data_IF_179593170834
#
_entry.id   IF_179593170834
#
_cell.length_a   1.000
_cell.length_b   1.000
_cell.length_c   1.000
_cell.angle_alpha   90.00
_cell.angle_beta   90.00
_cell.angle_gamma   90.00
#
_symmetry.space_group_name_H-M   'P 1'
#
loop_
_entity.id
_entity.type
_entity.pdbx_description
1 polymer ?
#
# COMPACT_ATOMS: atom_id res chain seq x y z
N UNK A 1 -19.59 -0.82 16.85
CA UNK A 1 -18.71 -1.41 16.05
C UNK A 1 -17.28 -2.43 15.51
N UNK A 2 -17.59 -3.42 15.41
CA UNK A 2 -16.03 -4.54 15.05
C UNK A 2 -14.87 -3.14 15.19
N UNK A 3 -13.95 -3.67 16.04
CA UNK A 3 -12.47 -3.19 15.16
C UNK A 3 -11.70 -4.24 13.97
N UNK A 4 -11.75 -3.55 12.92
CA UNK A 4 -11.12 -3.73 11.98
C UNK A 4 -9.45 -3.87 11.70
N UNK A 5 -8.55 -4.91 11.66
CA UNK A 5 -7.21 -4.83 11.94
C UNK A 5 -6.63 -5.53 10.55
N UNK A 6 -5.70 -4.83 10.21
CA UNK A 6 -5.06 -4.46 9.03
C UNK A 6 -3.54 -5.67 9.39
N UNK A 7 -2.70 -6.59 8.91
CA UNK A 7 -1.65 -6.72 8.66
C UNK A 7 -0.90 -5.66 7.90
N UNK A 8 0.24 -5.14 9.21
CA UNK A 8 1.42 -4.22 8.25
C UNK A 8 2.35 -4.87 7.73
N UNK A 9 2.67 -4.58 6.22
CA UNK A 9 3.67 -5.36 5.64
C UNK A 9 3.40 -6.69 5.08
N UNK A 10 2.02 -7.35 5.99
CA UNK A 10 1.48 -8.92 5.93
C UNK A 10 2.14 -8.96 7.75
N UNK A 11 1.32 -9.93 7.59
CA UNK A 11 1.52 -11.15 9.16
C UNK A 11 3.10 -11.09 9.04
N UNK A 12 4.22 -10.69 9.19
CA UNK A 12 5.83 -10.79 8.87
C UNK A 12 6.26 -11.07 10.13
N UNK A 13 6.07 -10.92 11.22
CA UNK A 13 6.85 -10.35 12.66
C UNK A 13 6.30 -12.15 13.11
N UNK A 14 6.44 -12.97 12.72
CA UNK A 14 5.97 -14.26 12.97
C UNK A 14 7.03 -15.18 12.67
N UNK A 15 7.20 -16.87 13.30
CA UNK A 15 8.08 -17.94 12.70
C UNK A 15 7.80 -18.27 11.23
N UNK A 16 6.80 -18.57 10.97
CA UNK A 16 6.35 -19.42 9.87
C UNK A 16 6.88 -17.75 8.27
N UNK A 17 6.71 -17.00 8.47
CA UNK A 17 7.55 -16.03 7.85
C UNK A 17 9.10 -15.74 7.78
N UNK A 18 9.65 -16.25 8.57
CA UNK A 18 11.03 -16.12 8.82
C UNK A 18 11.29 -15.10 9.19
N UNK A 19 10.27 -13.79 10.20
CA UNK A 19 9.98 -12.25 10.33
C UNK A 19 10.44 -11.79 9.12
N UNK A 20 9.92 -11.76 8.06
CA UNK A 20 10.15 -11.33 6.98
C UNK A 20 8.96 -10.58 6.38
N UNK A 21 8.86 -9.48 6.26
CA UNK A 21 8.03 -8.64 5.97
C UNK A 21 7.84 -8.21 4.78
N UNK A 22 6.52 -8.13 3.73
CA UNK A 22 6.26 -7.70 2.24
C UNK A 22 6.70 -8.78 1.24
N UNK A 23 6.46 -10.09 2.12
CA UNK A 23 6.60 -11.14 1.15
C UNK A 23 5.80 -12.03 1.16
N UNK A 24 5.33 -13.01 0.04
CA UNK A 24 4.48 -13.91 -0.09
C UNK A 24 4.06 -14.43 1.04
N UNK A 25 5.01 -15.54 2.06
CA UNK A 25 4.81 -15.79 3.25
C UNK A 25 3.85 -15.16 4.03
N UNK A 26 4.42 -13.39 4.09
CA UNK A 26 3.44 -12.34 5.01
C UNK A 26 2.08 -12.39 4.70
N UNK A 27 1.94 -12.72 3.84
CA UNK A 27 0.28 -12.13 3.24
C UNK A 27 0.06 -13.59 3.50
N UNK A 28 0.07 -14.51 3.29
CA UNK A 28 -0.42 -15.95 3.61
C UNK A 28 -0.84 -16.30 5.21
N UNK A 29 0.43 -15.70 5.78
CA UNK A 29 -0.08 -15.79 7.48
C UNK A 29 -0.92 -14.70 7.51
N UNK A 30 -1.14 -13.60 6.96
CA UNK A 30 -2.05 -12.52 7.13
C UNK A 30 -3.55 -13.15 6.36
N UNK A 31 -3.67 -13.96 5.61
CA UNK A 31 -4.78 -14.68 5.35
C UNK A 31 -4.98 -15.69 6.56
N UNK A 32 -4.35 -16.58 6.90
CA UNK A 32 -4.36 -18.22 7.43
C UNK A 32 -4.71 -17.21 9.17
N UNK A 33 -4.53 -16.30 9.31
CA UNK A 33 -4.40 -15.96 10.79
C UNK A 33 -6.07 -14.36 10.62
N UNK A 34 -6.54 -14.70 9.88
CA UNK A 34 -7.86 -14.23 9.38
C UNK A 34 -7.61 -12.59 9.39
N UNK A 35 -6.95 -11.67 9.39
CA UNK A 35 -6.70 -10.67 9.52
C UNK A 35 -7.54 -9.79 8.43
N UNK A 36 -7.81 -8.83 9.05
CA UNK A 36 -9.16 -8.07 8.39
C UNK A 36 -8.55 -7.72 6.65
N UNK A 37 -7.20 -7.15 6.88
CA UNK A 37 -6.44 -6.99 5.59
C UNK A 37 -5.00 -7.22 5.53
N UNK A 38 -4.56 -6.77 4.66
CA UNK A 38 -2.69 -6.84 4.76
C UNK A 38 -2.10 -5.81 3.86
N UNK A 39 -1.48 -5.05 4.71
CA UNK A 39 -0.98 -3.65 4.11
C UNK A 39 0.62 -4.05 3.08
N UNK A 40 0.90 -3.76 2.11
CA UNK A 40 2.09 -3.70 1.41
C UNK A 40 2.36 -2.95 0.47
N UNK A 41 3.97 -2.54 0.14
CA UNK A 41 4.43 -1.70 -0.18
C UNK A 41 4.77 -1.75 -1.70
N UNK A 42 4.52 -0.64 -2.96
CA UNK A 42 5.10 -1.42 -3.96
C UNK A 42 5.63 0.41 -4.76
N UNK A 43 7.06 -0.81 -5.47
CA UNK A 43 7.57 0.37 -6.36
C UNK A 43 8.04 0.06 -7.81
N UNK A 44 8.14 0.59 -8.78
CA UNK A 44 8.40 0.32 -9.78
C UNK A 44 10.05 0.07 -10.38
N UNK A 45 10.53 -0.43 -10.70
CA UNK A 45 12.44 -0.87 -11.16
C UNK A 45 12.08 -0.27 -12.59
N UNK A 46 13.30 -0.12 -13.16
CA UNK A 46 14.06 0.46 -14.28
C UNK A 46 13.12 -0.16 -15.53
N UNK A 47 13.14 -1.28 -15.34
CA UNK A 47 12.13 -2.26 -16.63
C UNK A 47 10.46 -2.26 -16.60
N UNK A 48 10.57 -1.49 -15.78
CA UNK A 48 8.87 -1.12 -15.38
C UNK A 48 8.11 -2.55 -15.07
N UNK A 49 8.76 -3.18 -14.24
CA UNK A 49 8.32 -4.07 -13.25
C UNK A 49 7.36 -3.51 -11.66
N UNK A 50 6.50 -4.19 -11.20
CA UNK A 50 5.99 -3.61 -10.30
C UNK A 50 6.19 -4.29 -8.99
N UNK A 51 6.94 -3.76 -8.28
CA UNK A 51 7.62 -5.35 -7.52
C UNK A 51 7.18 -4.55 -5.77
N UNK A 52 7.33 -5.94 -4.65
CA UNK A 52 6.80 -5.20 -3.37
C UNK A 52 7.89 -5.37 -2.52
N UNK A 53 7.80 -3.83 -2.02
CA UNK A 53 8.84 -3.85 -0.93
C UNK A 53 9.06 -2.64 -0.20
N UNK A 54 9.50 -2.21 1.09
CA UNK A 54 8.90 -1.22 1.96
C UNK A 54 10.02 -0.34 1.44
N UNK A 55 11.45 -0.58 1.41
CA UNK A 55 12.82 0.80 0.90
C UNK A 55 12.83 0.99 -0.06
N UNK A 56 13.13 2.37 -0.39
CA UNK A 56 13.76 2.30 -1.64
C UNK A 56 14.79 1.65 -2.69
N UNK A 57 15.27 1.12 -1.75
CA UNK A 57 16.47 0.17 -1.69
C UNK A 57 16.69 -1.33 -1.80
N UNK A 58 17.91 -2.61 -2.37
CA UNK A 58 17.68 -3.58 -1.46
C UNK A 58 19.09 -3.57 -1.51
N UNK A 59 19.93 -3.98 -0.20
CA UNK A 59 21.29 -4.28 -0.16
C UNK A 59 22.05 -3.24 -0.89
N UNK A 60 21.71 -1.75 -0.67
CA UNK A 60 21.93 -0.44 -1.51
C UNK A 60 21.81 -0.47 -2.87
N UNK A 61 21.04 -1.48 -3.49
CA UNK A 61 20.49 -1.30 -4.84
C UNK A 61 19.53 -0.51 -5.02
N UNK A 62 18.83 0.61 -5.47
CA UNK A 62 18.14 1.59 -5.48
C UNK A 62 16.85 0.26 -6.84
N UNK A 63 16.00 0.39 -6.30
CA UNK A 63 14.72 -0.47 -6.99
C UNK A 63 14.33 0.43 -8.47
N UNK A 64 14.79 1.90 -8.50
CA UNK A 64 14.06 2.36 -9.42
C UNK A 64 14.76 2.64 -10.10
N UNK A 65 16.11 2.07 -9.78
CA UNK A 65 17.67 2.84 -10.79
C UNK A 65 18.11 0.79 -11.69
N UNK A 66 17.74 0.03 -11.03
CA UNK A 66 17.38 -1.44 -11.41
C UNK A 66 16.55 -2.39 -12.31
N UNK A 67 16.89 -3.06 -12.80
CA UNK A 67 15.94 -4.36 -13.41
C UNK A 67 15.78 -5.13 -12.62
N UNK A 68 14.33 -5.34 -12.46
CA UNK A 68 14.03 -6.93 -11.51
C UNK A 68 14.67 -7.73 -11.85
N UNK A 69 15.36 -8.47 -12.78
CA UNK A 69 16.41 -9.44 -13.10
C UNK A 69 17.51 -9.17 -12.25
N UNK A 70 17.85 -8.14 -12.14
CA UNK A 70 19.15 -8.06 -11.24
C UNK A 70 18.44 -8.24 -9.92
N UNK A 71 17.51 -7.31 -9.24
CA UNK A 71 17.05 -6.75 -8.03
C UNK A 71 16.77 -8.60 -7.75
N UNK A 72 15.97 -9.20 -7.94
CA UNK A 72 15.62 -10.72 -7.69
C UNK A 72 16.47 -11.66 -7.09
N UNK A 73 17.99 -11.76 -7.47
CA UNK A 73 18.95 -12.05 -7.14
C UNK A 73 19.07 -11.93 -5.09
N UNK A 74 18.69 -10.86 -5.30
CA UNK A 74 18.78 -10.29 -3.20
C UNK A 74 18.01 -11.04 -2.33
N UNK A 75 18.01 -12.27 -1.92
CA UNK A 75 16.81 -12.70 -1.34
C UNK A 75 16.70 -12.30 -0.29
N UNK A 76 15.30 -12.09 0.42
CA UNK A 76 14.99 -11.84 1.96
C UNK A 76 15.62 -12.32 2.77
N UNK A 77 15.50 -11.99 4.08
CA UNK A 77 15.29 -13.15 5.42
C UNK A 77 14.81 -14.66 5.11
N UNK A 78 14.04 -14.93 4.25
CA UNK A 78 13.30 -16.12 4.60
C UNK A 78 13.73 -16.37 3.41
N UNK A 79 14.84 -16.34 2.67
CA UNK A 79 14.94 -16.80 1.45
C UNK A 79 14.19 -16.35 0.24
N UNK A 80 13.47 -16.07 0.32
CA UNK A 80 12.09 -15.77 -0.91
C UNK A 80 12.67 -14.48 -1.54
N UNK A 81 12.87 -14.43 -3.05
CA UNK A 81 12.92 -12.85 -3.91
C UNK A 81 12.07 -11.98 -3.45
N UNK A 82 12.29 -10.57 -3.79
CA UNK A 82 11.25 -9.74 -3.90
C UNK A 82 10.46 -10.38 -4.61
N UNK A 83 9.14 -10.27 -4.30
CA UNK A 83 7.76 -10.88 -5.12
C UNK A 83 7.78 -9.53 -6.46
N UNK A 84 7.28 -9.71 -7.62
CA UNK A 84 6.35 -9.20 -8.79
C UNK A 84 4.68 -8.52 -7.61
N UNK A 85 4.50 -7.82 -8.91
CA UNK A 85 3.08 -7.23 -8.21
C UNK A 85 2.11 -8.50 -8.47
N UNK A 86 2.70 -9.04 -9.43
CA UNK A 86 1.57 -10.48 -10.10
C UNK A 86 1.86 -11.90 -9.02
N UNK A 87 3.04 -11.88 -8.98
CA UNK A 87 3.24 -13.24 -8.12
C UNK A 87 2.70 -12.55 -6.50
N UNK A 88 2.39 -11.54 -5.77
CA UNK A 88 1.95 -11.24 -4.60
C UNK A 88 0.22 -10.96 -4.84
N UNK A 89 -0.47 -10.59 -6.08
CA UNK A 89 -1.76 -10.56 -6.62
C UNK A 89 -2.29 -12.27 -6.60
N UNK A 90 -1.63 -12.81 -6.79
CA UNK A 90 -1.58 -14.32 -7.27
C UNK A 90 -2.11 -14.77 -5.63
N UNK A 91 -1.49 -14.33 -4.84
CA UNK A 91 -1.16 -14.88 -3.57
C UNK A 91 -2.75 -14.25 -3.38
N UNK A 92 -2.91 -13.45 -3.10
CA UNK A 92 -3.81 -12.19 -2.69
C UNK A 92 -5.33 -12.54 -3.19
N UNK A 93 -5.56 -13.46 -4.18
CA UNK A 93 -6.59 -13.97 -5.10
C UNK A 93 -7.22 -15.16 -3.99
N UNK A 94 -5.95 -15.95 -3.90
CA UNK A 94 -6.42 -17.14 -3.14
C UNK A 94 -7.83 -17.07 -1.77
N UNK A 95 -7.73 -15.41 -1.31
CA UNK A 95 -8.41 -14.92 0.05
C UNK A 95 -9.05 -13.78 -0.10
N UNK A 96 -9.71 -13.15 -1.16
CA UNK A 96 -10.52 -12.26 -1.51
C UNK A 96 -10.81 -11.43 -0.45
N UNK A 97 -11.40 -12.37 1.05
CA UNK A 97 -11.71 -11.61 1.76
C UNK A 97 -10.75 -10.82 3.16
N UNK A 98 -9.57 -11.20 2.50
CA UNK A 98 -8.58 -10.41 3.05
C UNK A 98 -8.01 -9.13 2.72
N UNK A 99 -8.46 -7.85 3.16
CA UNK A 99 -8.69 -6.61 1.89
C UNK A 99 -7.35 -6.30 1.54
N UNK A 100 -6.53 -5.77 0.58
CA UNK A 100 -5.52 -5.76 0.19
C UNK A 100 -4.95 -4.19 0.41
N UNK A 101 -4.00 -3.58 1.26
CA UNK A 101 -4.12 -2.59 1.50
C UNK A 101 -2.86 -2.14 0.97
N UNK A 102 -2.78 -1.40 -0.41
CA UNK A 102 -1.75 -1.26 -1.06
C UNK A 102 -1.27 0.24 -0.90
N UNK A 103 0.14 0.42 -0.67
CA UNK A 103 0.57 1.63 -0.77
C UNK A 103 1.64 1.72 -1.76
N UNK A 104 1.33 3.22 -2.82
CA UNK A 104 2.21 3.37 -3.76
C UNK A 104 3.04 4.02 -3.37
N UNK A 105 4.49 3.58 -2.98
CA UNK A 105 5.73 4.51 -2.55
C UNK A 105 5.79 5.38 -3.70
N UNK A 106 6.18 6.46 -3.59
CA UNK A 106 6.50 7.81 -4.79
C UNK A 106 7.95 7.32 -4.94
N UNK A 107 7.59 8.29 -7.08
CA UNK A 107 8.82 7.52 -7.29
C UNK A 107 9.25 8.82 -8.09
N UNK A 108 10.42 8.97 -8.91
CA UNK A 108 11.43 9.92 -9.40
C UNK A 108 10.63 11.32 -9.83
N UNK A 109 9.44 10.56 -10.26
CA UNK A 109 9.34 11.30 -11.20
C UNK A 109 7.68 11.12 -11.57
N UNK A 110 6.58 12.42 -11.46
CA UNK A 110 4.93 12.26 -11.90
C UNK A 110 5.19 11.36 -13.30
N UNK A 111 5.73 10.98 -13.93
CA UNK A 111 5.40 9.95 -15.35
C UNK A 111 5.68 8.43 -14.77
N UNK A 112 6.67 8.36 -13.87
CA UNK A 112 7.05 7.17 -12.74
C UNK A 112 6.07 6.95 -12.47
N UNK A 113 5.76 7.84 -11.23
CA UNK A 113 4.03 7.52 -10.77
C UNK A 113 3.21 7.17 -11.16
N UNK A 114 2.75 7.85 -12.35
CA UNK A 114 1.34 7.85 -13.28
C UNK A 114 1.61 6.42 -14.22
N UNK A 115 2.81 5.78 -14.42
CA UNK A 115 3.22 4.46 -15.17
C UNK A 115 2.95 3.41 -14.22
N UNK A 116 3.64 3.40 -12.81
CA UNK A 116 3.45 2.92 -11.72
C UNK A 116 1.57 2.29 -11.69
N UNK A 117 1.07 3.28 -11.60
CA UNK A 117 -0.19 3.69 -10.74
C UNK A 117 -1.43 2.42 -12.23
N UNK A 118 -0.88 3.15 -13.78
CA UNK A 118 -1.52 2.46 -14.60
C UNK A 118 -1.09 0.80 -14.69
N UNK A 119 -0.27 0.17 -15.24
CA UNK A 119 0.62 -1.04 -14.86
C UNK A 119 -0.02 -1.44 -13.59
N UNK A 120 -1.07 -1.21 -12.32
CA UNK A 120 -0.83 -1.52 -11.17
C UNK A 120 -2.43 -1.80 -11.29
N UNK A 121 -2.79 -0.77 -11.78
CA UNK A 121 -4.54 -1.25 -12.32
C UNK A 121 -5.07 -2.08 -12.63
N UNK A 122 -3.82 -2.48 -14.15
CA UNK A 122 -4.30 -3.39 -15.15
C UNK A 122 -4.07 -5.05 -14.41
N UNK A 123 -3.29 -4.48 -13.89
CA UNK A 123 -2.65 -6.09 -12.81
C UNK A 123 -4.17 -6.40 -12.35
N UNK A 124 -4.55 -5.77 -11.09
CA UNK A 124 -5.60 -5.93 -10.39
C UNK A 124 -6.24 -6.57 -11.38
N UNK A 125 -6.90 -5.49 -12.64
CA UNK A 125 -8.18 -6.26 -12.92
C UNK A 125 -7.71 -7.86 -13.82
N UNK A 126 -6.25 -7.86 -14.24
CA UNK A 126 -5.92 -9.14 -14.33
C UNK A 126 -6.31 -10.36 -13.54
N UNK A 127 -5.93 -10.24 -12.53
CA UNK A 127 -6.09 -10.91 -10.88
C UNK A 127 -7.85 -10.67 -10.61
N UNK A 128 -8.42 -9.74 -11.30
CA UNK A 128 -9.81 -10.24 -10.62
C UNK A 128 -10.05 -9.50 -9.57
N UNK A 129 -8.68 -8.49 -8.82
CA UNK A 129 -8.93 -7.84 -7.58
C UNK A 129 -9.25 -6.20 -7.46
N UNK A 130 -9.63 -5.67 -8.78
CA UNK A 130 -10.02 -4.57 -8.84
C UNK A 130 -11.41 -3.99 -8.57
N UNK A 131 -11.18 -4.28 -7.05
CA UNK A 131 -12.82 -4.12 -6.32
C UNK A 131 -12.33 -3.23 -5.56
N UNK A 132 -13.64 -1.87 -4.98
CA UNK A 132 -13.27 -1.25 -4.09
C UNK A 132 -13.69 -2.16 -2.62
N UNK A 133 -13.79 -3.36 -2.57
CA UNK A 133 -14.36 -3.92 -1.47
C UNK A 133 -13.06 -4.62 -1.10
N UNK A 134 -12.03 -5.02 -2.07
CA UNK A 134 -10.95 -5.88 -2.00
C UNK A 134 -9.59 -5.20 -1.70
N UNK A 135 -9.37 -3.60 -2.39
CA UNK A 135 -8.12 -3.15 -2.28
C UNK A 135 -8.65 -1.94 -1.32
N UNK A 136 -7.53 -1.55 -0.78
CA UNK A 136 -7.61 0.00 -0.42
C UNK A 136 -6.58 0.64 -0.82
N UNK A 137 -6.15 1.90 -1.56
CA UNK A 137 -4.68 2.58 -2.12
C UNK A 137 -4.54 3.91 -1.05
N UNK A 138 -2.87 3.24 -0.70
CA UNK A 138 -2.31 4.89 0.37
C UNK A 138 -1.41 5.47 0.39
N UNK A 139 -0.51 6.26 0.16
CA UNK A 139 0.16 7.07 -0.66
C UNK A 139 0.79 7.68 0.15
N UNK A 140 2.01 8.68 0.46
CA UNK A 140 2.70 9.42 0.94
C UNK A 140 2.52 10.90 -0.27
N UNK A 141 2.19 10.28 -1.61
CA UNK A 141 2.43 11.29 -2.81
C UNK A 141 1.33 11.85 -3.04
N UNK A 142 1.24 13.14 -3.17
CA UNK A 142 -0.14 13.96 -3.50
C UNK A 142 -0.33 13.43 -5.06
N UNK A 143 0.29 13.11 -5.53
CA UNK A 143 -0.08 12.93 -7.33
C UNK A 143 -0.83 11.81 -7.64
N UNK A 144 -0.03 10.92 -7.07
CA UNK A 144 -0.68 9.32 -7.12
C UNK A 144 -1.88 9.48 -6.12
N UNK A 145 -2.59 10.25 -5.17
CA UNK A 145 -3.34 10.39 -4.34
C UNK A 145 -4.59 10.95 -5.68
N UNK A 146 -3.95 11.80 -5.93
CA UNK A 146 -5.04 12.39 -7.24
C UNK A 146 -5.38 11.98 -8.39
N UNK A 147 -4.20 11.25 -8.67
CA UNK A 147 -4.53 10.02 -9.89
C UNK A 147 -5.46 8.99 -9.55
N UNK A 148 -5.64 8.29 -8.37
CA UNK A 148 -6.62 7.48 -7.80
C UNK A 148 -7.92 8.29 -7.96
N UNK A 149 -7.83 9.12 -7.22
CA UNK A 149 -9.32 10.24 -7.22
C UNK A 149 -9.66 10.36 -8.40
N UNK A 150 -9.17 10.88 -9.60
CA UNK A 150 -9.34 11.04 -10.93
C UNK A 150 -9.64 10.06 -11.58
N UNK A 151 -8.97 8.98 -11.16
CA UNK A 151 -9.37 7.49 -12.12
C UNK A 151 -10.30 6.47 -11.53
N UNK A 152 -10.08 6.28 -10.07
CA UNK A 152 -11.03 4.69 -10.04
C UNK A 152 -11.60 5.91 -8.48
N UNK A 153 -12.78 7.05 -8.18
CA UNK A 153 -13.26 7.36 -7.29
C UNK A 153 -14.25 6.37 -6.14
N UNK A 154 -14.67 5.61 -6.82
CA UNK A 154 -15.49 4.29 -5.72
C UNK A 154 -14.29 3.27 -5.00
N UNK A 155 -13.05 3.73 -5.02
CA UNK A 155 -12.16 3.32 -4.02
C UNK A 155 -11.53 4.15 -2.68
N UNK A 156 -11.37 3.44 -1.41
CA UNK A 156 -10.93 4.12 -0.29
C UNK A 156 -9.03 4.38 -1.08
N UNK A 157 -8.81 5.82 -0.55
CA UNK A 157 -7.88 6.41 -1.05
C UNK A 157 -6.95 7.26 -0.27
N UNK A 158 -6.05 7.05 0.76
CA UNK A 158 -5.79 7.68 1.17
C UNK A 158 -4.68 8.71 1.36
N UNK A 159 -4.42 9.71 1.84
CA UNK A 159 -3.04 10.46 1.85
C UNK A 159 -2.26 10.26 2.90
N UNK A 160 -1.24 10.22 3.50
CA UNK A 160 -0.33 9.44 4.30
C UNK A 160 0.40 10.72 4.96
N UNK A 161 0.96 11.79 4.06
CA UNK A 161 1.90 12.61 5.00
C UNK A 161 1.57 13.93 6.00
N UNK A 162 0.33 13.80 6.24
CA UNK A 162 0.20 14.61 7.69
C UNK A 162 0.32 15.73 7.67
N UNK A 163 -0.14 16.85 6.63
CA UNK A 163 0.63 17.72 5.81
C UNK A 163 -0.50 18.77 5.43
N UNK A 164 -1.75 18.06 5.29
CA UNK A 164 -3.22 18.44 4.22
C UNK A 164 -4.29 18.30 5.37
N UNK A 165 -5.10 19.90 5.22
CA UNK A 165 -6.36 19.11 5.82
C UNK A 165 -7.32 18.51 5.15
N UNK A 166 -8.01 17.85 6.10
CA UNK A 166 -9.30 16.93 5.07
C UNK A 166 -10.33 17.72 4.60
N UNK A 167 -10.58 18.98 4.66
CA UNK A 167 -11.01 19.70 3.53
C UNK A 167 -10.51 20.04 2.54
N UNK A 168 -8.97 19.95 2.37
CA UNK A 168 -7.90 20.16 1.20
C UNK A 168 -8.17 18.91 0.25
N UNK A 169 -7.81 18.08 0.96
CA UNK A 169 -8.34 16.69 0.34
C UNK A 169 -9.46 16.32 -0.45
N UNK A 170 -10.15 16.63 0.39
CA UNK A 170 -11.47 16.51 -0.18
C UNK A 170 -12.58 17.28 -1.60
N UNK A 171 -11.94 17.98 -1.61
CA UNK A 171 -11.75 19.15 -2.82
C UNK A 171 -10.99 18.45 -4.42
N UNK A 172 -10.38 17.46 -3.53
CA UNK A 172 -9.38 16.86 -5.16
C UNK A 172 -9.39 15.55 -4.96
N UNK A 173 -11.19 15.51 -4.36
CA UNK A 173 -11.84 13.84 -4.80
C UNK A 173 -11.29 12.62 -3.51
N UNK A 174 -9.60 13.22 -2.90
CA UNK A 174 -9.03 11.75 -2.04
C UNK A 174 -9.89 11.72 -0.76
N UNK A 175 -10.70 10.66 -0.48
CA UNK A 175 -11.73 10.40 0.83
C UNK A 175 -11.00 9.96 1.84
N UNK A 176 -9.55 9.75 2.05
CA UNK A 176 -9.51 9.19 3.53
C UNK A 176 -8.01 10.39 3.67
N UNK A 177 -7.63 9.85 4.75
CA UNK A 177 -6.44 10.39 5.64
C UNK A 177 -6.19 8.81 6.23
N UNK A 178 -4.04 8.80 6.40
CA UNK A 178 -3.60 7.78 6.65
C UNK A 178 -2.55 8.48 7.86
N UNK A 179 -2.84 9.28 8.56
CA UNK A 179 -1.82 9.77 9.13
C UNK A 179 -1.07 9.69 10.52
N UNK A 180 -0.05 9.63 10.22
CA UNK A 180 0.80 9.41 11.85
C UNK A 180 0.15 10.01 12.98
N UNK A 181 0.09 9.62 13.96
CA UNK A 181 -0.73 10.11 15.37
C UNK A 181 -0.14 11.50 15.43
N UNK A 182 1.10 11.99 15.06
CA UNK A 182 1.17 13.44 15.78
C UNK A 182 0.86 14.19 14.43
N UNK A 183 -0.24 14.14 13.87
CA UNK A 183 -0.62 15.10 13.23
C UNK A 183 -1.90 15.55 13.69
N UNK A 184 -2.50 14.36 14.09
CA UNK A 184 -3.71 14.68 15.52
C UNK A 184 -3.61 15.38 16.68
N UNK A 185 -2.33 15.40 17.11
CA UNK A 185 -2.20 15.97 18.08
C UNK A 185 -2.08 17.76 17.52
N UNK A 186 -1.13 18.07 16.56
CA UNK A 186 -1.50 19.41 16.26
C UNK A 186 -2.79 19.21 15.67
N UNK A 187 -3.39 19.09 15.22
CA UNK A 187 -4.41 19.35 14.02
C UNK A 187 -5.79 18.16 15.08
N UNK A 188 -6.14 18.39 16.12
CA UNK A 188 -7.10 17.55 16.84
C UNK A 188 -8.74 17.59 16.41
N UNK A 189 -8.69 18.84 15.64
CA UNK A 189 -9.72 18.81 14.90
C UNK A 189 -10.30 18.26 13.06
N UNK A 190 -9.01 17.50 12.79
CA UNK A 190 -9.08 16.74 11.85
C UNK A 190 -9.62 15.58 11.76
N UNK A 191 -9.91 15.07 12.89
CA UNK A 191 -10.97 13.67 12.67
C UNK A 191 -12.04 13.77 12.46
N UNK A 192 -12.84 15.02 13.17
CA UNK A 192 -14.15 15.44 13.52
C UNK A 192 -14.35 15.97 11.57
N UNK A 193 -13.13 16.70 11.16
CA UNK A 193 -13.44 17.32 10.16
C UNK A 193 -13.45 16.53 8.74
N UNK A 194 -12.60 15.35 8.77
CA UNK A 194 -12.69 14.52 8.04
C UNK A 194 -13.98 13.54 8.00
N UNK A 195 -13.99 13.43 9.45
CA UNK A 195 -15.49 12.05 9.47
C UNK A 195 -17.04 13.28 8.66
N UNK A 196 -17.04 14.25 9.11
CA UNK A 196 -18.27 15.34 8.53
C UNK A 196 -18.24 15.36 7.25
N UNK A 197 -17.13 15.09 6.32
CA UNK A 197 -16.80 14.79 5.13
C UNK A 197 -17.12 13.73 4.61
N UNK A 198 -17.40 13.04 5.50
CA UNK A 198 -17.50 11.42 4.75
C UNK A 198 -15.91 10.77 4.34
N UNK A 199 -15.18 11.23 4.53
CA UNK A 199 -13.90 10.51 4.79
C UNK A 199 -13.40 9.78 5.09
N UNK A 200 -12.85 8.58 5.34
CA UNK A 200 -12.24 7.33 6.35
C UNK A 200 -11.25 8.33 6.48
N UNK A 201 -10.82 7.66 8.82
CA UNK A 201 -9.50 8.46 8.83
C UNK A 201 -8.57 6.85 9.90
N UNK A 202 -7.56 7.04 9.30
CA UNK A 202 -6.45 5.83 10.10
C UNK A 202 -5.40 6.77 10.91
N UNK A 203 -5.02 6.24 12.24
CA UNK A 203 -3.78 6.65 12.83
C UNK A 203 -2.79 5.70 12.24
N UNK A 204 -1.29 6.17 12.61
CA UNK A 204 -0.01 5.38 12.86
C UNK A 204 1.00 6.27 13.08
N UNK A 205 1.98 5.50 13.63
CA UNK A 205 2.30 4.42 13.79
C UNK A 205 1.78 3.95 15.32
N UNK A 206 1.85 2.73 15.27
CA UNK A 206 1.05 2.24 16.88
C UNK A 206 1.30 1.72 17.08
N UNK A 207 2.97 1.66 17.85
CA UNK A 207 3.72 0.69 18.40
C UNK A 207 3.10 0.15 19.68
N UNK A 208 3.36 -1.35 19.48
CA UNK A 208 3.41 -2.40 21.18
C UNK A 208 3.40 -1.39 22.09
#
# INVERSE_FOLDING_TARGET
>A
GSTRIAAHRGFWNCDETLHTENSIASLKAAQDNFFWGSEFDIHLTSDDQVVVHHDASIEGNKIQKNTYDFLKQFKLPNGESMPTLDEYLEQGAKCPSTVLVLEFKSQYSKEREDKMVDITFRKLKEHGLYAPDKVIFISFSMNICQKVAAEAPEFTNQYLNGDIAPADLHKDGINGIDYHYSAFYKHPEWVKEAHDLGMSVNAWTVDK
#
